data_IF_748319570223
#
_entry.id   IF_748319570223
#
_cell.length_a   1.000
_cell.length_b   1.000
_cell.length_c   1.000
_cell.angle_alpha   90.00
_cell.angle_beta   90.00
_cell.angle_gamma   90.00
#
_symmetry.space_group_name_H-M   'P 1'
#
loop_
_entity.id
_entity.type
_entity.pdbx_description
1 polymer ?
#
# COMPACT_ATOMS: atom_id res chain seq x y z
N UNK A 1 -7.14 12.01 -17.94
CA UNK A 1 -7.21 10.59 -16.99
C UNK A 1 -8.51 10.44 -17.02
N UNK A 2 -8.66 8.84 -17.34
CA UNK A 2 -9.35 8.23 -17.05
C UNK A 2 -10.08 7.70 -16.14
N UNK A 3 -11.77 7.78 -16.12
CA UNK A 3 -11.91 7.44 -14.53
C UNK A 3 -11.51 5.82 -13.73
N UNK A 4 -10.77 4.91 -14.13
CA UNK A 4 -9.74 3.51 -13.87
C UNK A 4 -8.60 4.45 -13.00
N UNK A 5 -8.10 5.35 -14.03
CA UNK A 5 -6.41 6.01 -13.76
C UNK A 5 -7.13 6.80 -12.30
N UNK A 6 -7.78 7.23 -12.39
CA UNK A 6 -8.46 8.19 -11.23
C UNK A 6 -8.71 7.67 -9.84
N UNK A 7 -9.83 6.42 -10.28
CA UNK A 7 -9.95 5.47 -8.93
C UNK A 7 -8.65 4.80 -8.66
N UNK A 8 -7.80 4.47 -9.02
CA UNK A 8 -6.63 3.88 -8.88
C UNK A 8 -5.86 4.74 -7.83
N UNK A 9 -5.50 6.20 -8.80
CA UNK A 9 -4.78 6.83 -7.83
C UNK A 9 -5.35 7.65 -6.69
N UNK A 10 -6.90 7.53 -6.43
CA UNK A 10 -7.22 7.88 -5.26
C UNK A 10 -6.80 7.07 -3.91
N UNK A 11 -7.20 5.05 -4.58
CA UNK A 11 -6.77 4.16 -3.80
C UNK A 11 -5.29 4.29 -3.10
N UNK A 12 -4.58 5.11 -3.67
CA UNK A 12 -2.77 4.96 -3.26
C UNK A 12 -3.07 6.72 -2.16
N UNK A 13 -3.71 7.77 -2.62
CA UNK A 13 -3.87 8.53 -1.82
C UNK A 13 -5.04 8.15 -0.22
N UNK A 14 -6.02 7.10 -0.78
CA UNK A 14 -6.51 7.00 0.76
C UNK A 14 -5.46 5.97 1.93
N UNK A 15 -4.92 5.11 1.04
CA UNK A 15 -3.83 3.85 1.51
C UNK A 15 -2.56 4.81 2.74
N UNK A 16 -2.28 5.86 1.94
CA UNK A 16 -1.29 6.59 2.79
C UNK A 16 -1.75 7.15 4.19
N UNK A 17 -3.36 8.24 3.92
CA UNK A 17 -3.87 8.79 4.64
C UNK A 17 -4.46 7.90 6.34
N UNK A 18 -4.84 6.56 5.55
CA UNK A 18 -5.55 5.57 6.49
C UNK A 18 -4.14 5.31 7.20
N UNK A 19 -2.77 5.11 6.19
CA UNK A 19 -2.04 4.55 7.13
C UNK A 19 -0.83 5.63 8.07
N UNK A 20 -1.65 6.79 7.65
CA UNK A 20 -0.93 7.93 8.96
C UNK A 20 -1.88 7.81 9.81
N UNK A 21 -3.34 7.78 9.35
CA UNK A 21 -3.86 7.77 10.86
C UNK A 21 -3.90 6.94 11.25
N UNK A 22 -3.46 5.28 11.12
CA UNK A 22 -3.54 4.05 11.55
C UNK A 22 -4.64 3.29 11.89
N UNK A 23 -5.88 3.99 10.50
CA UNK A 23 -6.65 3.30 10.24
C UNK A 23 -6.46 1.78 9.61
N UNK A 24 -5.87 0.47 10.43
CA UNK A 24 -5.82 0.12 9.57
C UNK A 24 -7.36 -1.02 8.72
N UNK A 25 -8.30 -0.57 8.90
CA UNK A 25 -9.78 -1.81 8.50
C UNK A 25 -9.64 -0.78 7.43
N UNK A 26 -9.62 0.19 7.25
CA UNK A 26 -9.12 1.12 5.93
C UNK A 26 -8.06 0.44 4.83
N UNK A 27 -7.26 0.27 5.55
CA UNK A 27 -6.33 0.13 4.67
C UNK A 27 -6.43 -1.51 4.17
N UNK A 28 -7.18 -2.30 5.11
CA UNK A 28 -7.40 -3.52 4.12
C UNK A 28 -8.70 -3.83 3.62
N UNK A 29 -9.29 -2.62 3.57
CA UNK A 29 -10.34 -2.69 2.63
C UNK A 29 -9.96 -2.34 1.08
N UNK A 30 -8.66 -1.65 0.96
CA UNK A 30 -8.01 -1.60 -0.41
C UNK A 30 -7.06 -2.45 -1.00
N UNK A 31 -7.15 -3.79 -0.33
CA UNK A 31 -6.49 -5.12 -0.64
C UNK A 31 -7.60 -6.40 -0.96
N UNK A 32 -7.22 -7.24 -1.82
CA UNK A 32 -8.17 -8.37 -2.43
C UNK A 32 -7.78 -8.98 -1.04
N UNK A 33 -8.98 -10.05 -1.19
CA UNK A 33 -8.59 -11.15 0.29
C UNK A 33 -7.20 -12.22 -0.32
N UNK A 34 -6.56 -12.26 -1.68
CA UNK A 34 -5.55 -13.52 -1.93
C UNK A 34 -4.45 -12.23 -2.56
N UNK A 35 -4.77 -11.10 -1.45
CA UNK A 35 -3.41 -10.22 -1.84
C UNK A 35 -2.25 -10.60 -1.54
N UNK A 36 -0.94 -10.83 -1.93
CA UNK A 36 0.40 -10.91 -1.77
C UNK A 36 1.11 -9.84 -1.72
N UNK A 37 1.72 -9.84 -0.30
CA UNK A 37 3.08 -8.94 -0.36
C UNK A 37 4.36 -9.80 -0.49
N UNK A 38 5.26 -8.51 -1.23
CA UNK A 38 6.79 -9.07 -1.37
C UNK A 38 7.94 -8.12 -0.92
N UNK A 39 8.41 -8.11 0.21
CA UNK A 39 9.54 -7.36 0.64
C UNK A 39 10.50 -7.97 1.06
N UNK A 40 11.61 -7.33 0.75
CA UNK A 40 13.07 -7.75 0.71
C UNK A 40 13.50 -8.79 2.27
N UNK A 41 14.19 -9.77 2.19
CA UNK A 41 13.93 -10.50 3.53
C UNK A 41 13.44 -11.52 3.94
N UNK A 42 12.07 -11.03 3.57
CA UNK A 42 10.99 -12.06 4.18
C UNK A 42 10.69 -12.98 2.80
N UNK A 43 9.63 -13.88 3.41
CA UNK A 43 8.79 -14.89 2.73
C UNK A 43 7.30 -14.06 2.10
N UNK A 44 7.27 -14.25 1.16
CA UNK A 44 5.61 -13.27 0.50
C UNK A 44 4.72 -14.10 1.80
N UNK A 45 3.95 -13.08 1.74
CA UNK A 45 2.54 -13.09 3.00
C UNK A 45 1.49 -12.33 2.88
N UNK A 46 0.42 -12.94 3.13
CA UNK A 46 -1.11 -12.10 2.77
C UNK A 46 -1.51 -11.25 3.55
N UNK A 47 -2.96 -10.57 3.52
CA UNK A 47 -3.70 -9.91 4.61
C UNK A 47 -3.51 -9.99 5.52
N UNK A 48 -3.97 -11.49 6.24
CA UNK A 48 -3.63 -11.77 7.91
C UNK A 48 -2.54 -11.09 8.42
N UNK A 49 -1.51 -11.75 8.02
CA UNK A 49 -0.27 -11.10 8.27
C UNK A 49 0.01 -9.81 8.12
N UNK A 50 -0.29 -9.40 7.06
CA UNK A 50 -0.41 -7.75 7.04
C UNK A 50 -1.24 -6.83 7.93
N UNK A 51 -2.41 -7.25 8.78
CA UNK A 51 -3.25 -6.98 9.44
C UNK A 51 -2.42 -6.87 10.80
N UNK A 52 -1.56 -8.11 11.04
CA UNK A 52 -0.91 -8.29 12.30
C UNK A 52 0.25 -7.68 12.95
N UNK A 53 0.76 -7.33 11.07
CA UNK A 53 1.82 -6.36 11.18
C UNK A 53 1.62 -4.89 11.60
N UNK A 54 0.29 -4.45 10.91
CA UNK A 54 0.15 -3.03 10.88
C UNK A 54 -0.36 -3.12 12.88
N UNK A 55 -1.15 -4.11 13.34
CA UNK A 55 -1.49 -3.79 14.67
C UNK A 55 -0.45 -3.72 15.39
N UNK A 56 0.82 -4.25 15.10
CA UNK A 56 1.73 -4.16 16.30
C UNK A 56 2.99 -2.89 16.26
N UNK A 57 2.03 -2.18 15.19
CA UNK A 57 3.05 -0.87 15.03
C UNK A 57 1.89 -0.07 15.79
N UNK A 58 0.86 -0.03 16.74
CA UNK A 58 0.02 0.70 17.21
C UNK A 58 0.64 1.63 18.36
N UNK A 59 0.03 3.06 18.00
CA UNK A 59 0.96 3.89 18.70
C UNK A 59 1.83 4.17 18.39
N UNK A 60 2.99 4.06 17.13
CA UNK A 60 3.21 4.47 16.18
C UNK A 60 2.91 5.74 15.13
N UNK A 61 3.98 6.67 14.84
CA UNK A 61 3.70 7.72 14.35
C UNK A 61 4.13 7.49 13.07
N UNK A 62 3.56 7.68 12.01
CA UNK A 62 3.88 7.17 10.22
C UNK A 62 3.64 8.82 9.83
N UNK A 63 4.16 8.80 8.84
CA UNK A 63 4.18 9.59 8.02
C UNK A 63 4.92 10.03 6.76
N UNK A 64 4.48 9.85 5.79
CA UNK A 64 5.27 10.26 4.42
C UNK A 64 4.72 10.09 3.07
N UNK A 65 5.13 10.33 1.50
CA UNK A 65 4.45 10.55 0.54
C UNK A 65 4.66 9.31 -0.23
N UNK A 66 3.71 9.07 -1.12
CA UNK A 66 3.82 8.19 -2.33
C UNK A 66 3.94 9.46 -3.90
N UNK A 67 4.59 8.93 -4.30
CA UNK A 67 5.16 9.53 -6.00
C UNK A 67 4.87 8.76 -7.15
N UNK A 68 2.99 8.82 -7.72
CA UNK A 68 3.73 7.62 -8.62
C UNK A 68 4.04 7.51 -9.79
N UNK A 69 4.92 7.05 -9.98
CA UNK A 69 6.11 7.68 -11.22
C UNK A 69 5.31 6.78 -12.66
N UNK A 70 4.77 5.43 -12.57
CA UNK A 70 3.79 5.09 -13.66
C UNK A 70 2.65 4.28 -13.12
N UNK A 71 1.79 4.55 -14.32
CA UNK A 71 0.40 4.07 -13.99
C UNK A 71 0.08 3.30 -15.25
N UNK A 72 -0.55 2.02 -15.34
CA UNK A 72 -0.97 1.43 -16.75
C UNK A 72 -2.01 0.77 -16.26
N UNK A 73 -3.10 0.98 -17.07
CA UNK A 73 -4.32 0.48 -16.80
C UNK A 73 -4.75 -0.82 -18.01
N UNK A 74 -4.89 -2.25 -17.99
CA UNK A 74 -4.94 -2.69 -19.11
C UNK A 74 -6.31 -4.04 -18.83
N UNK A 75 -7.11 -3.07 -19.05
CA UNK A 75 -8.60 -3.95 -19.13
C UNK A 75 -9.30 -3.83 -17.55
N UNK A 76 -9.38 -4.89 -17.01
CA UNK A 76 -9.11 -5.06 -15.41
C UNK A 76 -8.22 -5.12 -14.45
N UNK A 77 -7.16 -5.56 -14.75
CA UNK A 77 -5.47 -5.30 -14.21
C UNK A 77 -5.24 -3.89 -14.83
N UNK A 78 -4.20 -3.50 -13.65
CA UNK A 78 -3.28 -2.30 -13.57
C UNK A 78 -1.72 -2.73 -12.80
N UNK A 79 -1.23 -1.95 -13.24
CA UNK A 79 0.24 -2.06 -12.51
C UNK A 79 0.44 -0.20 -12.26
N UNK A 80 1.06 -0.47 -10.94
CA UNK A 80 1.87 1.44 -10.50
C UNK A 80 3.07 0.99 -10.05
N UNK A 81 4.19 1.60 -10.49
CA UNK A 81 5.38 2.19 -9.26
C UNK A 81 5.55 3.34 -8.96
N UNK A 82 5.43 2.75 -7.83
CA UNK A 82 5.58 4.45 -6.72
C UNK A 82 6.93 4.44 -6.16
N UNK A 83 7.03 5.79 -6.42
CA UNK A 83 8.29 5.75 -4.93
C UNK A 83 7.78 6.46 -3.73
N UNK A 84 8.21 5.78 -2.78
CA UNK A 84 7.57 5.97 -1.40
C UNK A 84 8.47 6.32 -0.49
N UNK A 85 8.35 7.09 0.68
CA UNK A 85 9.62 7.95 1.33
C UNK A 85 8.42 8.25 2.29
N UNK A 86 8.64 7.25 3.55
CA UNK A 86 7.93 7.01 4.90
C UNK A 86 9.12 7.56 6.09
N UNK A 87 8.73 8.08 7.35
CA UNK A 87 9.07 8.91 8.61
C UNK A 87 8.16 7.38 9.69
N UNK A 88 8.96 6.57 10.51
CA UNK A 88 8.30 5.64 11.24
C UNK A 88 8.83 6.26 12.37
N UNK A 89 7.89 6.71 13.58
CA UNK A 89 8.19 7.12 14.73
C UNK A 89 7.78 6.05 15.63
N UNK A 90 8.27 5.29 16.22
CA UNK A 90 7.58 4.18 17.28
C UNK A 90 7.38 4.72 18.47
N UNK A 91 6.56 4.45 19.23
CA UNK A 91 6.02 4.52 20.31
C UNK A 91 7.42 4.35 21.55
N UNK A 92 8.10 5.73 21.80
CA UNK A 92 9.08 5.59 22.52
C UNK A 92 10.66 5.19 22.30
N UNK A 93 10.30 4.97 20.62
CA UNK A 93 11.65 4.80 20.42
C UNK A 93 11.72 6.26 19.20
N UNK A 94 13.25 5.51 18.67
CA UNK A 94 13.73 6.92 17.67
C UNK A 94 13.43 6.55 16.41
N UNK A 95 13.30 7.94 15.42
CA UNK A 95 12.42 8.34 14.41
C UNK A 95 13.27 7.51 13.23
N UNK A 96 12.59 6.88 12.49
CA UNK A 96 13.19 5.99 10.96
C UNK A 96 12.89 6.37 9.82
N UNK A 97 13.67 6.47 8.98
CA UNK A 97 13.43 6.79 7.78
C UNK A 97 13.73 5.79 6.47
N UNK A 98 12.62 5.86 5.78
CA UNK A 98 12.78 4.53 4.90
C UNK A 98 12.95 4.96 3.42
N UNK A 99 12.90 4.89 2.50
CA UNK A 99 12.39 4.78 1.06
C UNK A 99 12.68 3.55 0.35
N UNK A 100 11.81 3.54 -1.12
CA UNK A 100 12.27 2.76 -2.20
C UNK A 100 11.01 3.15 -3.32
N UNK A 101 11.49 2.39 -4.18
CA UNK A 101 10.21 1.76 -5.08
C UNK A 101 9.27 0.63 -4.62
N UNK A 102 7.85 0.76 -5.26
CA UNK A 102 6.96 -0.18 -5.25
C UNK A 102 6.82 -0.52 -6.87
N UNK A 103 6.51 -1.83 -6.86
CA UNK A 103 6.00 -2.38 -8.30
C UNK A 103 4.05 -3.09 -7.44
N UNK A 104 3.19 -2.52 -8.06
CA UNK A 104 1.63 -3.07 -7.52
C UNK A 104 1.19 -3.39 -8.77
N UNK A 105 0.50 -4.52 -8.37
CA UNK A 105 -0.79 -4.94 -9.40
C UNK A 105 -2.34 -4.96 -9.13
N UNK A 106 -2.81 -4.19 -9.68
CA UNK A 106 -4.06 -3.67 -9.13
C UNK A 106 -5.71 -4.90 -9.58
N UNK A 107 -6.74 -5.05 -9.40
CA UNK A 107 -7.28 -6.30 -9.79
C UNK A 107 -8.81 -4.86 -9.79
N UNK A 108 -9.37 -5.15 -11.33
CA UNK A 108 -11.24 -4.59 -11.09
C UNK A 108 -11.67 -5.65 -10.18
N UNK A 109 -12.99 -5.65 -9.44
CA UNK A 109 -13.28 -6.43 -9.25
C UNK A 109 -14.85 -5.90 -9.84
N UNK A 110 -15.75 -7.31 -9.23
CA UNK A 110 -17.39 -7.39 -10.40
C UNK A 110 -18.27 -6.63 -9.67
N UNK A 111 -17.75 -5.75 -8.54
CA UNK A 111 -18.77 -4.42 -8.44
C UNK A 111 -17.97 -2.99 -8.96
N UNK A 112 -17.23 -3.45 -9.61
CA UNK A 112 -16.33 -1.64 -9.99
C UNK A 112 -15.27 -1.58 -9.62
N UNK A 113 -15.04 -1.96 -8.75
CA UNK A 113 -13.69 -1.19 -7.17
C UNK A 113 -12.43 -2.19 -7.77
N UNK A 114 -11.34 -1.36 -7.75
CA UNK A 114 -10.02 -1.92 -7.80
C UNK A 114 -9.65 -1.66 -6.48
N UNK A 115 -9.13 -3.00 -6.36
CA UNK A 115 -8.24 -3.80 -4.99
C UNK A 115 -6.56 -3.87 -5.45
N UNK A 116 -5.89 -3.50 -4.55
CA UNK A 116 -4.49 -4.51 -4.16
C UNK A 116 -4.11 -5.28 -4.56
N UNK A 117 -3.64 -6.56 -5.37
CA UNK A 117 -4.31 -7.56 -5.76
C UNK A 117 -2.26 -8.52 -5.30
N UNK A 118 -1.09 -7.58 -5.73
CA UNK A 118 0.20 -7.77 -5.74
C UNK A 118 1.33 -6.79 -5.42
N UNK A 119 1.88 -6.63 -4.36
CA UNK A 119 2.54 -5.66 -3.95
C UNK A 119 4.39 -6.09 -3.68
N UNK A 120 4.78 -5.41 -4.99
CA UNK A 120 6.57 -5.95 -4.28
C UNK A 120 7.19 -4.22 -4.40
N UNK A 121 7.71 -4.55 -2.39
CA UNK A 121 8.23 -3.08 -1.95
C UNK A 121 9.63 -3.18 -1.93
N UNK A 122 10.25 -2.67 -1.86
CA UNK A 122 11.49 -2.36 -2.01
C UNK A 122 11.91 -1.52 -0.82
N UNK A 123 11.23 -1.13 -0.25
CA UNK A 123 11.39 0.21 0.61
C UNK A 123 12.06 -0.32 1.62
N UNK A 124 13.28 0.45 2.21
CA UNK A 124 14.33 -0.38 2.95
C UNK A 124 14.59 1.13 3.76
#
# INVERSE_FOLDING_TARGET
MSPDERAIRDLVDTWMKASRAGDTETVLSLMSDDVIFMVPGREPFGKQTFAANSRSMDGAKLEGTADIRELKVLGNWAWLRNFIEITITPRGGETVHRSGFTLTILRKEADGRWLLARDANLVT
#
